data_IF_130321881000
#
_entry.id   IF_130321881000
#
_cell.length_a   1.000
_cell.length_b   1.000
_cell.length_c   1.000
_cell.angle_alpha   90.00
_cell.angle_beta   90.00
_cell.angle_gamma   90.00
#
_symmetry.space_group_name_H-M   'P 1'
#
loop_
_entity.id
_entity.type
_entity.pdbx_description
1 polymer ?
#
# COMPACT_ATOMS: atom_id res chain seq x y z
N UNK A 1 -6.31 -15.79 44.42
CA UNK A 1 -6.97 -16.72 43.17
C UNK A 1 -8.20 -16.30 42.85
N UNK A 2 -8.50 -15.37 41.84
CA UNK A 2 -9.65 -15.34 41.23
C UNK A 2 -9.19 -14.91 39.13
N UNK A 3 -9.68 -15.62 38.69
CA UNK A 3 -9.30 -16.05 37.70
C UNK A 3 -10.30 -14.65 36.46
N UNK A 4 -9.45 -13.72 36.10
CA UNK A 4 -10.22 -12.58 35.34
C UNK A 4 -10.28 -12.81 33.86
N UNK A 5 -11.10 -13.67 32.86
CA UNK A 5 -11.03 -14.01 32.09
C UNK A 5 -11.05 -13.15 30.97
N UNK A 6 -10.16 -13.77 29.59
CA UNK A 6 -9.66 -12.63 28.66
C UNK A 6 -10.58 -12.67 27.88
N UNK A 7 -12.03 -12.54 28.25
CA UNK A 7 -13.19 -11.64 26.99
C UNK A 7 -13.44 -9.94 27.30
N UNK A 8 -12.40 -9.70 28.56
CA UNK A 8 -12.67 -8.12 28.14
C UNK A 8 -12.11 -7.48 27.94
N UNK A 9 -11.10 -7.83 27.21
CA UNK A 9 -9.72 -6.92 26.61
C UNK A 9 -10.61 -6.55 24.94
N UNK A 10 -10.89 -7.40 24.34
CA UNK A 10 -11.01 -7.47 22.90
C UNK A 10 -12.81 -6.56 22.80
N UNK A 11 -13.38 -6.09 23.66
CA UNK A 11 -14.53 -5.19 23.43
C UNK A 11 -14.79 -3.94 23.83
N UNK A 12 -13.14 -3.29 24.31
CA UNK A 12 -12.14 -2.30 24.71
C UNK A 12 -11.82 -1.38 23.03
N UNK A 13 -11.25 -2.40 22.16
CA UNK A 13 -10.54 -1.73 20.86
C UNK A 13 -11.41 -1.96 20.01
N UNK A 14 -12.89 -2.19 19.85
CA UNK A 14 -13.47 -1.94 18.84
C UNK A 14 -14.89 -0.73 18.88
N UNK A 15 -14.72 0.23 20.06
CA UNK A 15 -15.83 1.49 20.02
C UNK A 15 -14.50 2.77 20.09
N UNK A 16 -13.70 2.96 19.41
CA UNK A 16 -13.04 3.78 19.71
C UNK A 16 -12.56 4.35 18.45
N UNK A 17 -13.30 4.10 17.17
CA UNK A 17 -12.62 3.89 15.70
C UNK A 17 -14.03 4.94 15.39
N UNK A 18 -14.74 5.32 15.97
CA UNK A 18 -15.92 6.34 15.42
C UNK A 18 -16.48 7.96 15.82
N UNK A 19 -15.34 8.07 16.77
CA UNK A 19 -15.86 9.27 17.72
C UNK A 19 -14.57 10.54 17.18
N UNK A 20 -13.69 10.41 16.55
CA UNK A 20 -12.30 11.45 16.46
C UNK A 20 -12.33 12.00 14.80
N UNK A 21 -13.09 11.58 13.79
CA UNK A 21 -13.47 11.95 12.57
C UNK A 21 -14.58 13.07 12.26
N UNK A 22 -15.21 13.41 13.41
CA UNK A 22 -16.49 14.10 13.26
C UNK A 22 -16.45 15.60 13.70
N UNK A 23 -15.43 15.96 14.88
CA UNK A 23 -15.63 16.84 14.84
C UNK A 23 -14.24 18.31 14.30
N UNK A 24 -13.53 17.80 13.20
CA UNK A 24 -12.58 18.61 12.74
C UNK A 24 -13.06 18.75 11.49
N UNK A 25 -14.59 19.17 11.03
CA UNK A 25 -15.03 19.50 9.84
C UNK A 25 -15.81 20.90 9.78
N UNK A 26 -16.24 21.63 10.65
CA UNK A 26 -16.92 23.05 11.10
C UNK A 26 -15.76 24.32 11.28
N UNK A 27 -14.70 24.27 10.54
CA UNK A 27 -13.94 25.92 10.15
C UNK A 27 -14.00 25.53 8.44
N UNK A 28 -15.17 25.76 8.05
CA UNK A 28 -14.69 26.72 6.70
C UNK A 28 -13.74 27.76 6.68
N UNK A 29 -12.62 27.98 6.21
CA UNK A 29 -11.56 28.59 5.96
C UNK A 29 -12.01 29.40 4.94
N UNK A 30 -12.54 30.56 4.49
CA UNK A 30 -12.73 31.57 3.27
C UNK A 30 -11.33 31.46 2.52
N UNK A 31 -11.66 31.12 1.52
CA UNK A 31 -10.47 30.57 0.53
C UNK A 31 -9.82 31.90 -0.03
N UNK A 32 -8.94 32.73 0.11
CA UNK A 32 -8.19 34.09 -0.74
C UNK A 32 -8.22 33.43 -2.05
N UNK A 33 -8.58 34.28 -2.63
CA UNK A 33 -8.35 34.69 -4.27
C UNK A 33 -6.94 34.01 -4.90
N UNK A 34 -7.12 33.50 -6.17
CA UNK A 34 -6.44 32.61 -6.96
C UNK A 34 -4.82 33.42 -6.93
N UNK A 35 -3.84 32.86 -6.64
CA UNK A 35 -2.31 33.32 -6.54
C UNK A 35 -1.87 33.30 -8.52
N UNK A 36 -0.92 33.98 -8.63
CA UNK A 36 -0.87 34.30 -10.22
C UNK A 36 -0.53 33.03 -10.59
N UNK A 37 -0.82 32.86 -11.83
CA UNK A 37 -0.65 31.86 -12.47
C UNK A 37 0.77 31.00 -12.45
N UNK A 38 1.12 29.71 -12.44
CA UNK A 38 2.36 28.92 -12.34
C UNK A 38 2.49 28.75 -13.91
N UNK A 39 3.44 29.60 -14.50
CA UNK A 39 4.08 28.89 -15.94
C UNK A 39 4.45 27.82 -15.84
N UNK A 40 3.23 26.90 -16.60
CA UNK A 40 3.92 25.69 -17.22
C UNK A 40 4.76 25.10 -17.81
N UNK A 41 5.89 25.38 -17.54
CA UNK A 41 7.06 24.72 -17.89
C UNK A 41 6.59 23.76 -18.75
N UNK A 42 7.17 23.17 -20.07
CA UNK A 42 7.05 22.11 -20.66
C UNK A 42 7.59 21.21 -20.14
N UNK A 43 6.50 19.92 -19.72
CA UNK A 43 7.78 18.34 -18.91
C UNK A 43 8.21 17.57 -20.44
N UNK A 44 10.18 18.45 -19.97
CA UNK A 44 10.86 17.86 -20.73
C UNK A 44 10.26 16.03 -21.32
N UNK A 45 9.84 15.45 -21.96
CA UNK A 45 9.48 14.23 -22.27
C UNK A 45 10.53 13.10 -22.75
N UNK A 46 11.63 13.39 -22.20
CA UNK A 46 12.78 13.02 -22.44
C UNK A 46 14.24 12.63 -21.35
N UNK A 47 13.41 12.06 -19.86
CA UNK A 47 14.29 11.22 -18.95
C UNK A 47 14.34 10.09 -18.90
N UNK A 48 15.10 9.41 -19.77
CA UNK A 48 15.99 8.55 -20.07
C UNK A 48 16.72 8.20 -19.38
N UNK A 49 16.16 7.16 -17.72
CA UNK A 49 17.08 6.84 -16.87
C UNK A 49 18.59 6.36 -16.66
N UNK A 50 19.28 6.78 -17.76
CA UNK A 50 20.63 6.40 -17.96
C UNK A 50 21.56 7.42 -17.80
N UNK A 51 21.75 8.07 -16.76
CA UNK A 51 22.56 9.40 -16.08
C UNK A 51 22.86 9.87 -15.09
N UNK A 52 21.59 9.77 -13.74
CA UNK A 52 21.91 10.42 -12.15
C UNK A 52 23.31 9.88 -12.00
N UNK A 53 23.57 10.87 -10.53
CA UNK A 53 24.80 10.79 -9.67
C UNK A 53 24.87 8.92 -9.44
N UNK A 54 25.64 8.46 -9.02
CA UNK A 54 25.36 7.29 -8.30
C UNK A 54 24.61 6.69 -7.20
N UNK A 55 23.47 6.00 -7.72
CA UNK A 55 22.62 6.03 -6.54
C UNK A 55 23.48 5.59 -5.27
N UNK A 56 22.99 6.27 -4.16
CA UNK A 56 23.03 5.75 -2.85
C UNK A 56 22.93 4.54 -2.35
N UNK A 57 23.26 3.20 -1.75
CA UNK A 57 22.56 1.76 -1.73
C UNK A 57 21.40 1.86 -1.34
N UNK A 58 20.84 2.65 -0.49
CA UNK A 58 18.77 2.76 -0.50
C UNK A 58 18.52 3.27 -1.78
N UNK A 59 18.78 4.14 -2.72
CA UNK A 59 18.39 4.53 -3.85
C UNK A 59 18.07 3.23 -4.96
N UNK A 60 19.71 2.49 -4.83
CA UNK A 60 19.37 1.76 -5.77
C UNK A 60 18.47 0.10 -5.27
N UNK A 61 18.25 0.43 -3.95
CA UNK A 61 18.01 -0.54 -3.66
C UNK A 61 16.26 -0.30 -3.89
N UNK A 62 15.78 0.96 -3.13
CA UNK A 62 13.85 1.35 -3.93
C UNK A 62 13.69 1.36 -5.35
N UNK A 63 15.08 1.54 -6.17
CA UNK A 63 14.76 1.52 -8.08
C UNK A 63 14.69 -0.16 -8.38
N UNK A 64 15.50 -1.20 -7.36
CA UNK A 64 15.19 -2.39 -7.94
C UNK A 64 14.29 -2.80 -7.60
N UNK A 65 13.39 -2.65 -6.15
CA UNK A 65 12.47 -3.30 -6.00
C UNK A 65 11.23 -2.34 -6.54
N UNK A 66 11.14 -1.21 -7.18
CA UNK A 66 9.90 -0.93 -7.65
C UNK A 66 9.76 -1.29 -9.12
N UNK A 67 11.05 -1.79 -9.81
CA UNK A 67 11.13 -2.37 -11.11
C UNK A 67 11.18 -3.46 -11.46
N UNK A 68 11.01 -4.49 -9.78
CA UNK A 68 10.38 -6.01 -9.70
C UNK A 68 8.71 -5.56 -9.48
N UNK A 69 8.65 -5.09 -8.61
CA UNK A 69 7.03 -4.76 -8.46
C UNK A 69 6.35 -4.49 -9.97
N UNK A 70 6.85 -3.82 -10.72
CA UNK A 70 6.58 -3.43 -11.95
C UNK A 70 6.52 -4.84 -13.10
N UNK A 71 7.66 -5.43 -12.92
CA UNK A 71 7.76 -6.75 -13.92
C UNK A 71 6.11 -7.55 -13.24
N UNK A 72 6.17 -7.78 -11.55
CA UNK A 72 5.61 -8.52 -11.48
C UNK A 72 3.78 -8.35 -11.32
N UNK A 73 3.78 -7.02 -11.65
CA UNK A 73 2.46 -6.61 -11.60
C UNK A 73 1.76 -6.70 -12.90
N UNK A 74 2.99 -7.12 -13.91
CA UNK A 74 2.73 -7.17 -15.38
C UNK A 74 1.96 -8.59 -15.38
N UNK A 75 0.58 -8.78 -14.88
CA UNK A 75 0.07 -10.23 -15.04
C UNK A 75 -0.50 -10.07 -16.37
N UNK A 76 -0.74 -11.48 -17.02
CA UNK A 76 -1.53 -12.13 -17.82
C UNK A 76 -3.06 -12.23 -17.25
N UNK A 77 -3.97 -11.50 -17.79
CA UNK A 77 -4.99 -10.74 -17.58
C UNK A 77 -6.14 -12.18 -17.81
N UNK A 78 -6.93 -12.53 -16.95
CA UNK A 78 -8.02 -13.75 -17.35
C UNK A 78 -9.22 -13.68 -17.82
N UNK A 79 -9.22 -12.00 -17.53
CA UNK A 79 -10.70 -11.95 -17.89
C UNK A 79 -11.66 -12.19 -16.31
N UNK A 80 -11.04 -12.46 -15.68
CA UNK A 80 -12.12 -12.77 -14.09
C UNK A 80 -11.77 -11.53 -13.46
N UNK A 81 -12.32 -10.66 -13.17
CA UNK A 81 -12.05 -9.23 -12.19
C UNK A 81 -11.67 -9.99 -11.00
N UNK A 82 -11.99 -10.93 -10.44
CA UNK A 82 -11.76 -11.13 -8.96
C UNK A 82 -10.30 -11.84 -8.65
N UNK A 83 -10.20 -12.87 -10.15
CA UNK A 83 -8.79 -13.65 -10.17
C UNK A 83 -8.04 -11.86 -10.70
N UNK A 84 -8.34 -11.13 -11.54
CA UNK A 84 -7.39 -10.32 -12.18
C UNK A 84 -6.83 -9.55 -11.15
N UNK A 85 -7.82 -8.91 -10.15
CA UNK A 85 -7.25 -7.85 -9.13
C UNK A 85 -6.51 -8.52 -7.68
N UNK A 86 -7.05 -10.30 -7.19
CA UNK A 86 -6.10 -11.01 -6.58
C UNK A 86 -4.62 -11.25 -7.12
N UNK A 87 -4.38 -11.46 -7.81
CA UNK A 87 -2.83 -11.81 -8.59
C UNK A 87 -2.29 -9.91 -8.63
N UNK A 88 -2.97 -9.10 -9.48
CA UNK A 88 -2.05 -7.81 -9.18
C UNK A 88 -1.91 -7.24 -8.23
N UNK A 89 -2.67 -7.69 -6.61
CA UNK A 89 -2.84 -7.18 -5.34
C UNK A 89 -1.68 -7.72 -4.92
N UNK A 90 -1.54 -8.93 -4.98
CA UNK A 90 -0.36 -9.67 -4.52
C UNK A 90 0.85 -9.48 -4.94
N UNK A 91 0.97 -8.93 -6.07
CA UNK A 91 2.62 -8.64 -6.72
C UNK A 91 2.61 -7.09 -6.08
N UNK A 92 1.63 -6.07 -5.79
CA UNK A 92 2.22 -4.45 -5.41
C UNK A 92 1.78 -4.56 -4.13
N UNK A 93 1.59 -5.76 -2.93
CA UNK A 93 1.88 -5.57 -1.55
C UNK A 93 3.60 -6.61 -1.56
N UNK A 94 3.69 -7.21 -2.42
CA UNK A 94 4.92 -8.42 -2.52
C UNK A 94 6.14 -7.21 -2.75
N UNK A 95 5.88 -5.86 -3.46
CA UNK A 95 6.24 -4.52 -3.81
C UNK A 95 6.57 -3.51 -2.74
N UNK A 96 5.22 -3.21 -2.11
CA UNK A 96 5.23 -2.73 -1.14
C UNK A 96 6.14 -3.18 0.08
N UNK A 97 5.90 -4.84 0.57
CA UNK A 97 6.83 -5.13 1.54
C UNK A 97 8.39 -4.90 1.59
N UNK A 98 8.76 -5.63 0.20
CA UNK A 98 10.30 -5.11 -0.24
C UNK A 98 11.04 -3.13 0.04
N UNK A 99 9.92 -2.69 -0.42
CA UNK A 99 10.25 -1.45 0.16
C UNK A 99 10.34 -0.96 1.25
N UNK A 100 9.47 -1.19 2.36
CA UNK A 100 9.34 -1.42 3.74
C UNK A 100 10.53 -1.61 4.48
N UNK A 101 10.99 -2.47 3.79
CA UNK A 101 12.20 -3.40 4.05
C UNK A 101 13.41 -2.58 4.53
N UNK A 102 13.38 -1.86 2.74
CA UNK A 102 13.97 -0.88 3.20
C UNK A 102 14.39 0.52 3.76
N UNK A 103 13.38 0.86 4.08
CA UNK A 103 13.42 1.77 5.32
C UNK A 103 13.64 1.08 6.10
N UNK A 104 13.14 -0.19 6.79
CA UNK A 104 13.52 -0.53 8.39
C UNK A 104 15.24 -0.59 8.36
N UNK A 105 15.61 -0.95 6.95
CA UNK A 105 17.36 -1.04 7.06
C UNK A 105 18.14 0.00 6.92
N UNK A 106 17.58 0.88 6.10
CA UNK A 106 18.26 2.26 5.65
C UNK A 106 17.97 3.64 6.22
N UNK A 107 16.65 3.54 6.72
CA UNK A 107 15.98 4.82 7.78
C UNK A 107 16.45 5.19 8.66
N UNK A 108 17.08 6.21 9.37
CA UNK A 108 17.19 6.77 10.35
C UNK A 108 15.88 7.37 11.11
N UNK A 109 15.27 7.88 10.87
CA UNK A 109 13.81 8.84 11.24
C UNK A 109 12.85 7.49 11.96
N UNK A 110 12.71 7.45 13.48
CA UNK A 110 12.22 6.65 14.00
C UNK A 110 10.40 6.36 13.64
N UNK A 111 10.17 7.84 13.07
CA UNK A 111 8.81 7.47 12.73
C UNK A 111 8.47 6.89 11.39
N UNK A 112 9.03 7.14 10.63
CA UNK A 112 9.25 6.37 9.17
C UNK A 112 9.70 4.53 9.25
N UNK A 113 10.35 4.53 10.43
CA UNK A 113 10.34 2.91 10.59
C UNK A 113 9.74 2.23 11.16
N UNK A 114 8.73 2.90 11.82
CA UNK A 114 7.73 2.49 12.87
C UNK A 114 6.59 2.32 11.58
N UNK A 115 6.11 3.63 10.45
CA UNK A 115 5.31 3.22 9.76
C UNK A 115 5.72 1.94 8.60
N UNK A 116 6.92 1.13 8.16
CA UNK A 116 7.22 0.45 7.64
C UNK A 116 6.86 -0.76 8.09
N UNK A 117 7.33 -0.22 9.59
CA UNK A 117 7.17 -2.04 10.35
C UNK A 117 5.80 -2.63 10.63
N UNK A 118 5.25 -1.05 10.65
CA UNK A 118 3.32 -1.26 10.76
C UNK A 118 3.04 -1.72 9.30
N UNK A 119 3.25 -1.58 8.19
CA UNK A 119 3.09 -1.47 7.00
C UNK A 119 3.46 -3.21 6.69
N UNK A 120 4.34 -3.75 6.81
CA UNK A 120 5.29 -4.94 6.73
C UNK A 120 4.18 -5.96 7.62
N UNK A 121 3.59 -5.63 8.81
CA UNK A 121 2.79 -6.66 9.78
C UNK A 121 1.27 -6.67 8.90
N UNK A 122 0.82 -5.41 8.52
CA UNK A 122 -0.61 -5.50 7.78
C UNK A 122 -0.07 -5.88 6.49
N UNK A 123 0.54 -6.13 5.64
CA UNK A 123 0.33 -6.21 4.23
C UNK A 123 0.38 -7.70 3.80
N UNK A 124 1.48 -8.48 5.00
CA UNK A 124 2.07 -9.55 4.56
C UNK A 124 0.81 -10.39 5.49
N UNK A 125 -0.49 -10.09 6.52
CA UNK A 125 -1.43 -10.96 6.74
C UNK A 125 -2.39 -10.20 5.39
N UNK A 126 -2.09 -9.19 4.66
CA UNK A 126 -3.19 -9.08 3.50
C UNK A 126 -2.91 -10.31 2.22
N UNK A 127 -1.83 -10.56 2.13
CA UNK A 127 -1.18 -10.94 0.93
C UNK A 127 -1.89 -12.69 1.42
N UNK A 128 -1.63 -12.96 2.75
CA UNK A 128 -1.59 -14.68 2.96
C UNK A 128 -3.35 -14.71 2.60
N UNK A 129 -4.30 -13.41 3.11
CA UNK A 129 -5.77 -13.47 2.69
C UNK A 129 -5.81 -13.39 1.36
N UNK A 130 -5.34 -12.78 0.41
CA UNK A 130 -5.81 -12.60 -0.73
C UNK A 130 -4.71 -13.94 -1.36
N UNK A 131 -4.08 -14.87 -1.33
CA UNK A 131 -3.71 -15.89 -1.66
C UNK A 131 -4.41 -17.27 -1.48
N UNK A 132 -5.18 -17.42 0.08
CA UNK A 132 -6.62 -18.30 0.46
C UNK A 132 -7.75 -17.83 -0.78
N UNK A 133 -8.11 -16.61 -0.91
CA UNK A 133 -9.34 -15.77 -1.79
C UNK A 133 -8.80 -16.52 -3.38
N UNK A 134 -7.89 -16.26 -3.91
CA UNK A 134 -6.92 -16.20 -4.60
C UNK A 134 -7.18 -18.63 -5.21
N UNK A 135 -6.74 -18.77 -4.33
CA UNK A 135 -6.85 -20.36 -4.66
C UNK A 135 -7.99 -20.86 -4.35
N UNK A 136 -9.22 -20.21 -3.85
CA UNK A 136 -10.67 -20.60 -4.06
C UNK A 136 -11.17 -20.13 -5.44
N UNK A 137 -10.70 -18.92 -5.67
CA UNK A 137 -11.60 -18.90 -6.82
C UNK A 137 -10.87 -19.34 -7.89
N UNK A 138 -9.67 -19.83 -8.49
CA UNK A 138 -9.39 -20.56 -9.54
C UNK A 138 -9.67 -21.76 -9.16
N UNK A 139 -10.11 -23.02 -7.84
CA UNK A 139 -10.99 -23.37 -7.99
C UNK A 139 -12.08 -24.03 -8.40
N UNK A 140 -12.94 -22.83 -8.45
CA UNK A 140 -14.04 -22.71 -8.23
C UNK A 140 -14.73 -22.49 -9.91
N UNK A 141 -15.40 -23.11 -10.34
CA UNK A 141 -15.99 -23.19 -11.52
C UNK A 141 -16.49 -21.39 -11.91
N UNK A 142 -16.18 -20.78 -12.89
CA UNK A 142 -16.94 -19.37 -13.62
C UNK A 142 -17.75 -19.23 -13.40
N UNK A 143 -18.43 -18.50 -12.54
CA UNK A 143 -20.09 -18.26 -12.49
C UNK A 143 -20.45 -17.69 -13.80
N UNK A 144 -21.72 -18.26 -14.55
CA UNK A 144 -22.01 -17.85 -15.30
C UNK A 144 -22.92 -16.46 -15.28
N UNK A 145 -22.53 -15.63 -16.28
CA UNK A 145 -23.49 -14.44 -16.08
C UNK A 145 -22.99 -12.88 -15.18
N UNK A 146 -21.53 -13.19 -15.01
CA UNK A 146 -21.08 -11.94 -13.97
C UNK A 146 -21.31 -11.12 -15.18
N UNK A 147 -21.54 -10.01 -15.31
CA UNK A 147 -21.79 -8.59 -15.99
C UNK A 147 -20.37 -8.21 -16.93
#
# INVERSE_FOLDING_TARGET
MKRIGWASVIAVFLALSAFAFGMISRQARDVPDRGPAVDARPIDTGASHAGGPADNPSTAAYREASAQMHAAMSIDYTGDPDIDFLRGMIAHHEGALAMAKIAVEHGEARDVRNLAEEIIAAQDAEIVRMKVMLARHEDAPVPAGRP
#
